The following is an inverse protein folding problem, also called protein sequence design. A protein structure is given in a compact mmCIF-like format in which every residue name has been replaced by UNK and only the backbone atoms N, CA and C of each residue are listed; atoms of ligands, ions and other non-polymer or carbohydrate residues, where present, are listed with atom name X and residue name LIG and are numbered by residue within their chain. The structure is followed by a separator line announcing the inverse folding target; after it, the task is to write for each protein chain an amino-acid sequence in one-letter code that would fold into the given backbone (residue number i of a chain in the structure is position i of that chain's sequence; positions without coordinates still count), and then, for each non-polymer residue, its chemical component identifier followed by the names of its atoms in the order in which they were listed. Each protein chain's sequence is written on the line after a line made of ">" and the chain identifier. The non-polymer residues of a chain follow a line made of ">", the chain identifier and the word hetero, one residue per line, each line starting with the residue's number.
data_IF_298199152085
#
_entry.id   IF_298199152085
#
_cell.length_a   1.000
_cell.length_b   1.000
_cell.length_c   1.000
_cell.angle_alpha   90.00
_cell.angle_beta   90.00
_cell.angle_gamma   90.00
#
_symmetry.space_group_name_H-M   'P 1'
#
loop_
_entity.id
_entity.type
_entity.pdbx_description
1 polymer ?
#
# COMPACT_ATOMS: atom_id res chain seq x y z
N UNK A 1 -11.69 -27.62 22.89
CA UNK A 1 -11.56 -26.83 21.83
C UNK A 1 -11.83 -25.73 21.78
N UNK A 2 -10.88 -24.44 22.60
CA UNK A 2 -11.65 -22.90 22.56
C UNK A 2 -11.19 -22.53 20.54
N UNK A 3 -12.47 -22.00 20.00
CA UNK A 3 -12.14 -21.51 18.76
C UNK A 3 -12.05 -19.92 18.88
N UNK A 4 -11.12 -19.86 18.63
CA UNK A 4 -9.95 -18.19 18.56
C UNK A 4 -11.49 -16.99 17.76
N UNK A 5 -11.99 -16.59 18.33
CA UNK A 5 -13.08 -15.66 17.87
C UNK A 5 -12.37 -14.87 16.99
N UNK A 6 -12.78 -14.84 15.66
CA UNK A 6 -12.39 -14.90 14.08
C UNK A 6 -12.70 -12.92 14.60
N UNK A 7 -10.91 -12.36 14.38
CA UNK A 7 -10.71 -10.87 14.71
C UNK A 7 -11.17 -10.16 12.89
N UNK A 8 -12.84 -9.64 13.14
CA UNK A 8 -12.91 -8.83 12.40
C UNK A 8 -11.73 -7.82 11.85
N UNK A 9 -11.30 -7.84 10.15
CA UNK A 9 -10.43 -7.07 9.42
C UNK A 9 -10.82 -5.98 8.72
N UNK A 10 -12.27 -5.71 9.10
CA UNK A 10 -12.65 -4.44 8.76
C UNK A 10 -12.17 -2.97 8.48
N UNK A 11 -12.85 -1.88 8.17
CA UNK A 11 -12.16 -0.37 8.34
C UNK A 11 -11.92 -0.65 9.10
N UNK A 12 -12.59 -0.16 10.20
CA UNK A 12 -13.07 0.30 11.59
C UNK A 12 -11.55 -0.04 11.83
N UNK A 13 -11.56 -1.26 11.76
CA UNK A 13 -10.11 -2.67 12.52
C UNK A 13 -8.78 -1.46 11.81
N UNK A 14 -8.78 -1.45 10.63
CA UNK A 14 -8.24 -0.93 10.16
C UNK A 14 -7.42 0.81 10.53
N UNK A 15 -8.92 1.68 10.24
CA UNK A 15 -8.66 2.70 10.75
C UNK A 15 -8.07 3.17 11.92
N UNK A 16 -8.28 2.29 13.12
CA UNK A 16 -8.17 2.21 14.43
C UNK A 16 -6.37 2.42 14.45
N UNK A 17 -5.78 1.13 13.67
CA UNK A 17 -4.19 1.09 13.61
C UNK A 17 -3.52 2.35 13.37
N UNK A 18 -4.35 2.96 11.88
CA UNK A 18 -3.42 4.45 11.49
C UNK A 18 -3.86 5.23 12.43
N UNK A 19 -4.74 5.36 12.92
CA UNK A 19 -5.59 6.60 14.35
C UNK A 19 -3.96 6.53 15.30
N UNK A 20 -3.94 5.14 15.67
CA UNK A 20 -3.03 4.89 16.83
C UNK A 20 -1.82 4.93 16.58
N UNK A 21 -1.15 5.26 15.21
CA UNK A 21 0.39 5.10 15.20
C UNK A 21 0.82 3.31 15.06
N UNK A 22 -0.48 2.48 14.93
CA UNK A 22 0.40 0.66 14.95
C UNK A 22 0.53 0.45 13.87
N UNK A 23 1.49 0.97 13.04
CA UNK A 23 1.26 0.70 11.29
C UNK A 23 2.91 0.25 10.81
N UNK A 24 3.32 -0.72 11.82
CA UNK A 24 4.01 -1.61 11.93
C UNK A 24 4.62 -2.25 11.05
N UNK A 25 3.91 -2.21 9.54
CA UNK A 25 3.76 -3.24 8.37
C UNK A 25 4.79 -1.30 7.66
N UNK A 26 4.37 -0.09 7.99
CA UNK A 26 4.70 1.00 7.40
C UNK A 26 6.62 1.36 7.36
N UNK A 27 6.94 0.78 6.66
CA UNK A 27 8.68 0.70 6.46
C UNK A 27 9.37 2.36 6.37
N UNK A 28 8.77 3.05 5.64
CA UNK A 28 8.74 4.54 5.54
C UNK A 28 9.34 4.89 4.08
N UNK A 29 9.56 3.74 3.18
CA UNK A 29 10.38 4.20 1.79
C UNK A 29 9.93 2.76 1.12
N UNK A 30 10.05 2.80 -0.35
CA UNK A 30 9.58 1.52 -1.11
C UNK A 30 10.50 0.80 -0.66
N UNK A 31 10.07 -0.61 -0.37
CA UNK A 31 10.51 -2.30 -0.58
C UNK A 31 11.64 -2.54 -0.91
N UNK A 32 13.17 -3.05 -1.01
CA UNK A 32 14.04 -3.01 -1.98
C UNK A 32 13.32 -3.95 -2.84
N UNK A 33 13.06 -5.32 -2.21
CA UNK A 33 12.27 -6.07 -3.40
C UNK A 33 11.53 -5.81 -4.15
N UNK A 34 10.83 -4.50 -4.07
CA UNK A 34 9.84 -4.50 -5.17
C UNK A 34 10.19 -3.00 -6.31
N UNK A 35 11.45 -2.19 -5.31
CA UNK A 35 11.98 -1.57 -6.33
C UNK A 35 12.88 -2.12 -7.39
N UNK A 36 13.30 -3.27 -6.82
CA UNK A 36 14.59 -3.57 -7.70
C UNK A 36 13.55 -4.86 -8.84
N UNK A 37 12.37 -4.94 -8.53
CA UNK A 37 11.41 -5.77 -9.43
C UNK A 37 11.07 -4.41 -10.73
N UNK A 38 10.35 -3.58 -10.23
CA UNK A 38 10.16 -2.15 -10.80
C UNK A 38 11.38 -2.00 -11.81
N UNK A 39 12.47 -1.65 -11.34
CA UNK A 39 13.36 -1.31 -11.89
C UNK A 39 13.96 -1.88 -13.83
N UNK A 40 13.35 -3.27 -13.33
CA UNK A 40 14.02 -3.97 -14.82
C UNK A 40 12.19 -3.95 -15.88
N UNK A 41 11.31 -3.19 -15.37
CA UNK A 41 10.06 -3.54 -16.45
C UNK A 41 10.66 -1.98 -17.18
N UNK A 42 10.23 -2.55 -18.31
CA UNK A 42 10.80 -0.97 -19.37
C UNK A 42 9.59 -0.96 -19.76
N UNK A 43 8.56 -1.61 -19.48
CA UNK A 43 7.62 -1.56 -20.46
C UNK A 43 6.47 -0.30 -19.63
N UNK A 44 6.32 1.17 -19.74
CA UNK A 44 5.47 1.94 -18.96
C UNK A 44 4.25 2.19 -18.86
N UNK A 45 3.65 1.33 -20.06
CA UNK A 45 1.84 1.63 -20.18
C UNK A 45 1.49 0.52 -19.02
N UNK A 46 2.18 -0.22 -18.47
CA UNK A 46 1.67 -1.41 -17.34
C UNK A 46 0.48 -0.70 -16.66
N UNK A 47 -0.45 -1.65 -16.63
CA UNK A 47 -1.72 -1.06 -15.90
C UNK A 47 -1.31 -2.36 -14.32
N UNK A 48 -0.91 -1.30 -13.65
CA UNK A 48 -0.23 -1.79 -12.41
C UNK A 48 -1.90 -1.47 -11.00
N UNK A 49 -2.21 -2.52 -10.38
CA UNK A 49 -2.55 -2.31 -8.88
C UNK A 49 -2.11 -2.60 -7.90
N UNK A 50 -2.31 -1.75 -7.08
CA UNK A 50 -1.79 -1.89 -5.64
C UNK A 50 -2.78 -2.06 -4.48
N UNK A 51 -3.19 -3.21 -4.18
CA UNK A 51 -4.47 -3.66 -2.85
C UNK A 51 -3.99 -3.42 -1.61
N UNK A 52 -4.42 -3.16 -0.53
CA UNK A 52 -4.06 -2.90 0.66
C UNK A 52 -2.57 -1.89 0.67
N UNK A 53 -2.63 -0.90 -0.07
CA UNK A 53 -1.25 -0.43 -0.50
C UNK A 53 -1.04 0.71 0.84
N UNK A 54 -1.57 1.32 2.07
CA UNK A 54 -1.11 1.85 3.00
C UNK A 54 -0.78 2.94 2.30
N UNK A 55 0.37 3.33 3.05
CA UNK A 55 1.57 4.81 2.47
C UNK A 55 2.34 4.56 0.94
N UNK A 56 1.99 3.58 0.31
CA UNK A 56 2.62 3.30 -1.03
C UNK A 56 3.26 3.86 -1.61
N UNK A 57 4.91 4.01 -1.10
CA UNK A 57 5.84 4.41 -1.35
C UNK A 57 6.00 3.77 -2.90
N UNK A 58 5.80 2.49 -3.36
CA UNK A 58 5.67 1.70 -4.36
C UNK A 58 5.06 2.88 -5.24
N UNK A 59 4.06 3.12 -5.35
CA UNK A 59 3.04 4.20 -5.77
C UNK A 59 3.90 5.13 -6.18
N UNK A 60 3.96 6.43 -5.70
CA UNK A 60 5.25 7.27 -5.43
C UNK A 60 6.31 6.84 -7.08
N UNK A 61 6.95 5.63 -6.10
CA UNK A 61 8.42 5.29 -7.24
C UNK A 61 7.78 4.96 -8.58
N UNK A 62 7.00 4.23 -8.44
CA UNK A 62 6.30 4.29 -10.36
C UNK A 62 5.78 5.30 -10.49
N UNK A 63 5.14 5.99 -9.84
CA UNK A 63 4.99 7.70 -10.93
C UNK A 63 6.24 8.32 -11.21
N UNK A 64 7.23 8.32 -10.45
CA UNK A 64 8.69 9.25 -10.71
C UNK A 64 9.05 8.65 -11.79
N UNK A 65 9.33 7.11 -12.11
CA UNK A 65 9.57 5.95 -13.37
C UNK A 65 8.61 5.78 -14.51
N UNK A 66 7.87 7.01 -14.58
CA UNK A 66 7.08 7.17 -15.86
C UNK A 66 5.91 6.20 -15.83
N UNK A 67 5.53 5.36 -15.00
CA UNK A 67 4.38 5.16 -14.46
C UNK A 67 2.91 5.32 -14.75
N UNK A 68 2.01 5.83 -15.62
CA UNK A 68 0.93 6.51 -15.74
C UNK A 68 0.02 5.72 -15.22
N UNK A 69 -0.49 4.30 -15.41
CA UNK A 69 -1.69 3.54 -15.18
C UNK A 69 -1.72 3.05 -13.74
N UNK A 70 -1.59 3.32 -12.29
CA UNK A 70 -1.03 3.17 -11.43
C UNK A 70 -2.32 3.44 -10.65
N UNK A 71 -3.15 2.28 -10.04
CA UNK A 71 -4.42 2.09 -9.02
C UNK A 71 -3.46 1.91 -7.50
N UNK A 72 -4.34 2.25 -7.03
CA UNK A 72 -4.00 2.00 -5.30
C UNK A 72 -5.23 2.22 -4.70
N UNK A 73 -5.56 1.28 -3.57
CA UNK A 73 -6.62 0.90 -2.78
C UNK A 73 -6.05 0.58 -1.62
N UNK A 74 -7.10 0.97 -0.80
CA UNK A 74 -6.98 0.59 0.65
C UNK A 74 -7.96 0.74 1.34
N UNK A 75 -8.33 0.03 2.87
CA UNK A 75 -9.75 -0.27 3.05
C UNK A 75 -9.69 0.81 4.08
N UNK A 76 -8.60 1.40 4.28
CA UNK A 76 -8.26 2.64 5.90
C UNK A 76 -8.54 4.21 4.36
N UNK A 77 -9.07 5.21 5.30
CA UNK A 77 -9.07 6.40 4.03
C UNK A 77 -7.86 7.08 4.28
N UNK A 78 -6.95 6.85 5.25
CA UNK A 78 -5.97 7.48 6.00
C UNK A 78 -4.85 8.01 5.08
N UNK A 79 -3.75 6.26 4.83
CA UNK A 79 -2.90 6.57 4.21
C UNK A 79 -3.54 7.14 2.33
N UNK A 80 -4.66 7.20 2.17
CA UNK A 80 -4.68 7.30 0.89
C UNK A 80 -4.83 8.81 0.77
N UNK A 81 -5.08 9.55 1.73
CA UNK A 81 -5.28 11.39 1.81
C UNK A 81 -4.04 11.68 1.87
N UNK A 82 -2.82 10.69 2.36
CA UNK A 82 -1.06 11.32 1.62
C UNK A 82 -0.76 11.47 0.36
N UNK A 83 -1.47 10.77 -0.89
CA UNK A 83 -0.92 11.07 -2.21
C UNK A 83 -2.43 12.50 -2.10
N UNK A 84 -1.48 13.70 -1.80
CA UNK A 84 -2.25 14.45 -2.52
C UNK A 84 -1.16 15.56 -3.35
#
# INVERSE_FOLDING_TARGET
>A
MNYKKNKNLDKSYWENRYNNHKTGWDIGYISTPIKEYIDQLNTKNLHILIPGAGNSYEAEYLHKKDFKNVDVIDIATQPLNNFK
#
